data_IF_921465285023
#
_entry.id   IF_921465285023
#
_cell.length_a   1.000
_cell.length_b   1.000
_cell.length_c   1.000
_cell.angle_alpha   90.00
_cell.angle_beta   90.00
_cell.angle_gamma   90.00
#
_symmetry.space_group_name_H-M   'P 1'
#
loop_
_entity.id
_entity.type
_entity.pdbx_description
1 polymer ?
#
# COMPACT_ATOMS: atom_id res chain seq x y z
N UNK A 1 8.33 -20.17 -1.97
CA UNK A 1 8.52 -20.14 -2.82
C UNK A 1 7.61 -18.54 -3.69
N UNK A 2 6.47 -19.28 -3.54
CA UNK A 2 5.29 -18.48 -4.17
C UNK A 2 4.77 -17.28 -3.22
N UNK A 3 4.76 -17.51 -1.63
CA UNK A 3 4.86 -16.24 -1.02
C UNK A 3 5.93 -15.49 -1.02
N UNK A 4 7.19 -15.51 -1.27
CA UNK A 4 8.12 -14.95 -1.58
C UNK A 4 8.01 -13.60 -2.36
N UNK A 5 7.47 -14.38 -3.65
CA UNK A 5 7.35 -13.89 -5.24
C UNK A 5 5.91 -12.80 -4.90
N UNK A 6 5.26 -13.39 -4.26
CA UNK A 6 3.66 -12.42 -3.72
C UNK A 6 4.09 -11.60 -3.04
N UNK A 7 5.13 -11.51 -2.04
CA UNK A 7 5.46 -10.14 -0.69
C UNK A 7 5.96 -9.13 -1.92
N UNK A 8 6.48 -9.76 -2.91
CA UNK A 8 7.96 -8.94 -4.00
C UNK A 8 6.98 -8.09 -4.96
N UNK A 9 5.80 -8.56 -5.06
CA UNK A 9 4.54 -7.72 -5.42
C UNK A 9 3.38 -6.89 -4.79
N UNK A 10 3.27 -7.67 -3.74
CA UNK A 10 2.54 -6.83 -2.65
C UNK A 10 3.38 -5.36 -2.09
N UNK A 11 4.98 -5.64 -2.06
CA UNK A 11 6.28 -4.49 -2.02
C UNK A 11 5.77 -3.45 -3.45
N UNK A 12 5.83 -4.05 -4.67
CA UNK A 12 5.47 -2.83 -5.53
C UNK A 12 3.79 -2.02 -5.49
N UNK A 13 3.17 -2.97 -5.25
CA UNK A 13 1.77 -2.38 -4.95
C UNK A 13 1.85 -1.18 -4.05
N UNK A 14 2.10 -1.70 -2.68
CA UNK A 14 1.91 -1.03 -1.99
C UNK A 14 2.87 0.14 -1.92
N UNK A 15 4.01 0.49 -2.78
CA UNK A 15 5.17 1.86 -2.94
C UNK A 15 4.51 2.73 -4.22
N UNK A 16 3.37 1.89 -5.78
CA UNK A 16 2.71 2.61 -6.36
C UNK A 16 1.75 3.31 -5.66
N UNK A 17 0.98 2.86 -4.63
CA UNK A 17 0.05 3.72 -3.90
C UNK A 17 0.59 4.30 -3.37
N UNK A 18 1.69 4.76 -2.15
CA UNK A 18 2.44 5.67 -1.96
C UNK A 18 2.80 6.97 -3.45
N UNK A 19 3.11 6.55 -4.60
CA UNK A 19 3.35 7.36 -5.32
C UNK A 19 2.43 8.39 -6.06
N UNK A 20 1.20 7.53 -6.12
CA UNK A 20 -0.19 7.51 -6.53
C UNK A 20 -0.17 9.07 -5.51
N UNK A 21 -0.62 8.92 -4.15
CA UNK A 21 -0.95 9.25 -2.90
C UNK A 21 0.17 10.88 -3.36
N UNK A 22 0.86 10.60 -3.51
CA UNK A 22 1.87 11.69 -3.78
C UNK A 22 1.52 12.87 -4.48
N UNK A 23 1.29 12.08 -5.59
CA UNK A 23 1.20 12.83 -6.85
C UNK A 23 -0.89 13.80 -6.63
N UNK A 24 -1.72 12.69 -5.64
CA UNK A 24 -2.70 12.95 -5.88
C UNK A 24 -3.05 14.21 -5.26
N UNK A 25 -1.90 14.21 -3.37
CA UNK A 25 -1.83 15.54 -2.69
C UNK A 25 -1.37 16.68 -3.36
N UNK A 26 -0.29 16.25 -4.25
CA UNK A 26 -0.03 17.70 -5.18
C UNK A 26 -0.96 18.51 -6.03
N UNK A 27 -1.60 17.31 -6.72
CA UNK A 27 -2.61 18.17 -7.92
C UNK A 27 -3.85 18.84 -6.63
N UNK A 28 -4.64 18.05 -6.05
CA UNK A 28 -5.77 18.39 -5.04
C UNK A 28 -5.42 18.72 -3.47
N UNK A 29 -4.08 18.96 -3.33
CA UNK A 29 -4.15 19.30 -1.83
C UNK A 29 -4.59 18.16 -0.71
N UNK A 30 -3.86 18.55 0.64
CA UNK A 30 -3.54 17.53 1.77
C UNK A 30 -5.29 17.37 2.22
N UNK A 31 -6.01 17.62 1.72
CA UNK A 31 -7.60 17.67 2.34
C UNK A 31 -8.20 17.11 1.71
N UNK A 32 -7.37 16.04 0.53
CA UNK A 32 -8.35 15.07 -0.06
C UNK A 32 -7.59 13.68 0.10
N UNK A 33 -6.99 13.74 1.44
CA UNK A 33 -6.51 12.13 2.18
C UNK A 33 -7.69 11.86 3.35
N UNK A 34 -8.51 11.09 2.40
CA UNK A 34 -9.36 10.77 3.79
C UNK A 34 -8.96 9.78 4.83
N UNK A 35 -7.86 9.31 4.87
CA UNK A 35 -7.53 8.66 5.98
C UNK A 35 -6.42 9.81 7.13
N UNK A 36 -6.84 9.40 8.35
CA UNK A 36 -6.53 10.54 9.20
C UNK A 36 -5.15 10.38 9.35
N UNK A 37 -4.74 9.06 9.70
CA UNK A 37 -3.39 8.48 9.94
C UNK A 37 -2.68 8.87 8.78
N UNK A 38 -2.69 8.85 7.38
CA UNK A 38 -1.94 9.02 6.61
C UNK A 38 -1.91 10.55 6.06
N UNK A 39 -3.00 10.89 6.37
CA UNK A 39 -2.92 12.73 6.35
C UNK A 39 -2.12 13.11 7.33
N UNK A 40 -2.04 12.73 8.56
CA UNK A 40 -0.76 12.66 9.50
C UNK A 40 0.61 12.81 9.44
N UNK A 41 0.82 12.22 9.00
CA UNK A 41 2.01 11.97 8.29
C UNK A 41 2.79 12.94 6.86
N UNK A 42 1.25 12.66 5.68
CA UNK A 42 1.87 13.56 4.26
C UNK A 42 2.24 15.00 5.34
N UNK A 43 1.04 15.67 6.39
CA UNK A 43 1.53 16.84 6.99
C UNK A 43 2.72 16.96 7.55
N UNK A 44 3.46 15.85 8.00
CA UNK A 44 4.76 16.22 8.42
C UNK A 44 5.90 16.33 7.67
N UNK A 45 5.25 15.67 5.93
CA UNK A 45 6.63 15.77 4.66
C UNK A 45 6.38 14.59 4.60
N UNK A 46 7.28 14.45 3.48
CA UNK A 46 7.26 13.82 2.46
C UNK A 46 8.42 12.07 2.65
N UNK A 47 8.92 12.79 3.44
CA UNK A 47 9.88 11.60 4.30
C UNK A 47 9.41 10.44 5.26
N UNK A 48 8.23 11.23 6.26
CA UNK A 48 7.43 11.27 6.98
C UNK A 48 6.57 10.06 6.78
N UNK A 49 5.65 10.59 5.77
CA UNK A 49 4.97 9.42 4.96
C UNK A 49 5.68 8.08 4.23
N UNK A 50 6.79 8.44 3.61
CA UNK A 50 7.57 7.37 3.46
C UNK A 50 8.32 6.32 4.39
N UNK A 51 8.49 6.72 5.64
CA UNK A 51 8.70 5.88 7.14
C UNK A 51 7.44 5.28 7.46
N UNK A 52 6.63 6.22 7.38
CA UNK A 52 5.22 5.16 7.93
C UNK A 52 5.01 4.07 6.81
N UNK A 53 5.31 4.16 5.62
CA UNK A 53 4.98 3.31 4.57
C UNK A 53 5.87 2.15 4.92
N UNK A 54 7.21 2.56 5.02
CA UNK A 54 8.05 1.44 4.89
C UNK A 54 7.65 0.40 6.82
N UNK A 55 7.80 0.93 7.72
CA UNK A 55 7.49 0.71 9.05
C UNK A 55 6.16 -0.75 8.45
N UNK A 56 5.19 0.20 8.30
CA UNK A 56 3.69 -1.14 8.33
C UNK A 56 3.79 -1.66 7.04
N UNK A 57 4.97 -1.68 5.84
CA UNK A 57 4.84 -2.59 5.23
C UNK A 57 5.99 -4.29 5.93
N UNK A 58 6.65 -3.37 6.63
CA UNK A 58 7.66 -4.46 7.16
C UNK A 58 6.69 -5.36 8.10
N UNK A 59 6.09 -4.37 9.69
CA UNK A 59 5.06 -4.92 9.97
C UNK A 59 4.08 -6.41 9.01
N UNK A 60 3.64 -5.60 8.30
CA UNK A 60 3.36 -7.33 7.89
C UNK A 60 3.68 -8.08 6.86
N UNK A 61 5.03 -7.80 6.34
CA UNK A 61 5.31 -8.76 6.12
C UNK A 61 5.87 -9.80 7.49
N UNK A 62 6.21 -9.01 8.48
CA UNK A 62 6.42 -10.13 9.68
C UNK A 62 5.48 -10.68 10.20
N UNK A 63 4.28 -10.41 9.67
CA UNK A 63 2.93 -10.72 10.66
C UNK A 63 2.59 -12.18 9.18
N UNK A 64 2.95 -11.81 7.79
CA UNK A 64 2.58 -12.44 6.80
C UNK A 64 3.49 -13.95 7.26
N UNK A 65 4.75 -13.90 7.41
CA UNK A 65 5.81 -14.58 7.86
C UNK A 65 5.42 -15.36 9.06
N UNK A 66 4.86 -14.91 10.03
CA UNK A 66 4.13 -15.45 11.22
C UNK A 66 3.33 -16.43 10.60
N UNK A 67 2.22 -16.14 10.25
CA UNK A 67 1.28 -16.76 9.24
C UNK A 67 2.00 -18.04 8.53
N UNK A 68 2.63 -17.94 7.49
CA UNK A 68 3.32 -18.54 6.53
C UNK A 68 4.17 -19.76 7.46
N UNK A 69 4.38 -19.84 9.05
CA UNK A 69 5.31 -20.69 9.23
C UNK A 69 4.23 -21.45 10.29
N UNK A 70 3.06 -21.19 10.15
CA UNK A 70 1.51 -21.78 10.82
C UNK A 70 0.80 -22.51 9.60
N UNK A 71 0.27 -21.70 8.30
CA UNK A 71 -0.19 -22.82 7.30
C UNK A 71 0.39 -21.73 5.88
N UNK A 72 1.24 -22.08 5.44
CA UNK A 72 1.29 -21.48 4.32
C UNK A 72 0.37 -21.24 3.13
N UNK A 73 -0.33 -22.29 3.41
CA UNK A 73 -1.69 -21.96 1.92
C UNK A 73 -2.56 -20.91 2.72
N UNK A 74 -2.61 -21.03 3.64
CA UNK A 74 -3.42 -19.79 4.48
C UNK A 74 -3.08 -18.12 4.09
N UNK A 75 -1.63 -18.01 4.46
CA UNK A 75 -0.65 -16.95 4.01
C UNK A 75 -0.70 -16.48 2.71
N UNK A 76 -0.51 -17.79 1.69
CA UNK A 76 -0.85 -17.46 0.02
C UNK A 76 -1.80 -16.35 -0.44
N UNK A 77 -3.39 -17.33 0.36
CA UNK A 77 -4.81 -16.76 0.22
C UNK A 77 -5.05 -15.33 0.54
N UNK A 78 -4.40 -15.14 1.74
CA UNK A 78 -3.98 -14.05 2.39
C UNK A 78 -3.15 -12.71 1.14
N UNK A 79 -2.82 -13.34 1.16
CA UNK A 79 -1.43 -12.20 0.19
C UNK A 79 -1.93 -12.08 -0.84
N UNK A 80 -2.51 -13.01 -1.61
CA UNK A 80 -3.39 -12.84 -3.09
C UNK A 80 -4.38 -11.86 -2.81
N UNK A 81 -4.91 -12.34 -1.71
CA UNK A 81 -6.72 -10.85 -1.12
C UNK A 81 -5.87 -9.64 -1.32
N UNK A 82 -4.80 -9.47 -0.04
CA UNK A 82 -4.30 -7.84 0.00
C UNK A 82 -3.84 -7.65 -1.59
N UNK A 83 -2.87 -8.47 -2.16
CA UNK A 83 -2.52 -7.90 -3.61
C UNK A 83 -3.59 -7.05 -4.47
N UNK A 84 -4.54 -8.40 -4.68
CA UNK A 84 -5.75 -7.75 -5.65
C UNK A 84 -6.57 -6.13 -5.18
N UNK A 85 -6.88 -6.39 -3.45
CA UNK A 85 -7.25 -5.22 -3.04
C UNK A 85 -6.65 -3.38 -3.29
N UNK A 86 -4.78 -4.00 -2.86
CA UNK A 86 -4.20 -2.87 -3.46
C UNK A 86 -3.85 -2.49 -5.14
N UNK A 87 -4.41 -3.08 -5.85
CA UNK A 87 -4.52 -3.17 -7.24
C UNK A 87 -5.71 -2.91 -7.71
N UNK A 88 -6.76 -3.01 -7.15
CA UNK A 88 -8.27 -2.41 -7.49
C UNK A 88 -7.79 -0.70 -6.90
N UNK A 89 -7.34 -0.22 -5.77
CA UNK A 89 -7.46 1.13 -5.02
C UNK A 89 -6.15 1.67 -5.93
N UNK A 90 -5.06 1.36 -6.68
CA UNK A 90 -4.12 1.65 -7.21
C UNK A 90 -4.94 2.24 -8.93
N UNK A 91 -5.35 1.16 -9.51
CA UNK A 91 -5.98 1.72 -10.60
C UNK A 91 -7.41 2.28 -10.27
N UNK A 92 -7.87 2.71 -9.36
CA UNK A 92 -9.16 3.71 -9.13
C UNK A 92 -8.29 4.79 -8.91
N UNK A 93 -7.68 4.97 -7.74
CA UNK A 93 -6.53 6.24 -7.93
C UNK A 93 -5.82 6.82 -9.13
N UNK A 94 -5.36 6.11 -10.19
CA UNK A 94 -4.72 6.27 -11.50
C UNK A 94 -5.69 6.65 -12.38
N UNK A 95 -7.20 6.28 -12.03
CA UNK A 95 -7.91 6.52 -13.29
C UNK A 95 -8.69 8.11 -12.75
N UNK A 96 -8.73 8.22 -11.85
CA UNK A 96 -9.14 9.34 -10.97
C UNK A 96 -7.84 10.53 -11.34
N UNK A 97 -6.74 10.22 -11.01
CA UNK A 97 -5.83 11.23 -11.85
C UNK A 97 -5.71 11.95 -13.52
N UNK A 98 -6.39 10.85 -13.65
CA UNK A 98 -6.43 11.05 -15.52
C UNK A 98 -7.28 11.45 -15.98
N UNK A 99 -8.41 11.94 -14.64
CA UNK A 99 -9.55 12.91 -15.21
C UNK A 99 -10.94 12.06 -15.40
N UNK A 100 -10.55 10.49 -15.31
CA UNK A 100 -11.67 9.60 -16.22
C UNK A 100 -12.78 9.09 -15.04
N UNK A 101 -13.19 9.53 -13.92
CA UNK A 101 -13.48 9.22 -12.84
C UNK A 101 -13.75 10.78 -11.82
#
# INVERSE_FOLDING_TARGET
>A
MINNILILVLGILWFIDEVLTLIDLKKFGVNREENPIAKYFVKRGKTAFTIFKVVTFVILIGLIKYIESIDSQVAMYILIGISLLYFAVDFRNYEIMKGKL
#
